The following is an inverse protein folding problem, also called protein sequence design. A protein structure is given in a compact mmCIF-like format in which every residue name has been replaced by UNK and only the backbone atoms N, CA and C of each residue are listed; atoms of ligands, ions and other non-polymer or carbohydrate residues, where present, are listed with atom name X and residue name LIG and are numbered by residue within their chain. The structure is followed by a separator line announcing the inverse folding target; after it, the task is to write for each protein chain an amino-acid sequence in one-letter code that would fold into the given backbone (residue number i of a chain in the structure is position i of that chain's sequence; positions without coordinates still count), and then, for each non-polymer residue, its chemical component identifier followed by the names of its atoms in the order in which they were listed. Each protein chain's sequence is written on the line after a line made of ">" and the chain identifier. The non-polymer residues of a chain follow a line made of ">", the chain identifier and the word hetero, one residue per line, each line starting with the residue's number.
data_IF_107330800099
#
_entry.id   IF_107330800099
#
_cell.length_a   1.000
_cell.length_b   1.000
_cell.length_c   1.000
_cell.angle_alpha   90.00
_cell.angle_beta   90.00
_cell.angle_gamma   90.00
#
_symmetry.space_group_name_H-M   'P 1'
#
loop_
_entity.id
_entity.type
_entity.pdbx_description
1 polymer ?
#
# COMPACT_ATOMS: atom_id res chain seq x y z
N UNK A 1 8.64 -15.65 -11.18
CA UNK A 1 8.78 -15.21 -12.53
C UNK A 1 7.19 -14.22 -12.26
N UNK A 2 6.21 -14.47 -11.03
CA UNK A 2 5.24 -12.98 -11.68
C UNK A 2 6.19 -11.64 -11.10
N UNK A 3 7.18 -11.57 -10.05
CA UNK A 3 7.84 -10.74 -10.01
C UNK A 3 8.51 -10.02 -11.00
N UNK A 4 8.93 -10.31 -12.56
CA UNK A 4 9.39 -10.14 -13.16
C UNK A 4 8.69 -8.77 -14.20
N UNK A 5 7.12 -9.60 -14.37
CA UNK A 5 6.56 -9.10 -14.97
C UNK A 5 6.21 -7.27 -14.41
N UNK A 6 6.01 -7.43 -13.37
CA UNK A 6 6.10 -6.27 -12.74
C UNK A 6 6.98 -5.07 -13.15
N UNK A 7 8.40 -5.34 -12.87
CA UNK A 7 9.51 -4.42 -13.07
C UNK A 7 9.62 -3.94 -15.14
N UNK A 8 8.92 -4.80 -15.62
CA UNK A 8 9.38 -4.34 -16.95
C UNK A 8 8.15 -3.49 -17.44
N UNK A 9 6.61 -3.87 -16.78
CA UNK A 9 5.80 -2.70 -16.91
C UNK A 9 5.99 -1.65 -16.34
N UNK A 10 6.91 -1.34 -15.23
CA UNK A 10 7.10 -0.03 -14.87
C UNK A 10 8.37 0.95 -15.77
N UNK A 11 8.64 0.14 -16.09
CA UNK A 11 9.88 0.81 -17.33
C UNK A 11 9.67 1.68 -18.85
N UNK A 12 8.29 1.21 -19.08
CA UNK A 12 7.63 2.10 -20.44
C UNK A 12 7.09 3.18 -20.52
N UNK A 13 7.00 3.91 -19.15
CA UNK A 13 6.28 4.97 -18.58
C UNK A 13 7.05 6.54 -18.84
N UNK A 14 8.26 6.15 -18.82
CA UNK A 14 9.12 7.44 -18.63
C UNK A 14 9.50 8.67 -19.74
N UNK A 15 8.92 8.45 -21.45
CA UNK A 15 9.22 9.06 -22.21
C UNK A 15 8.58 9.54 -23.41
N UNK A 16 8.26 10.99 -22.29
CA UNK A 16 7.44 12.19 -23.74
C UNK A 16 8.81 13.88 -23.30
N UNK A 17 9.71 13.83 -24.14
CA UNK A 17 9.87 15.27 -24.72
C UNK A 17 9.14 16.84 -25.06
N UNK A 18 8.97 17.26 -24.83
CA UNK A 18 9.18 18.38 -25.95
C UNK A 18 9.82 19.79 -25.85
N UNK A 19 10.87 20.70 -26.64
CA UNK A 19 11.58 21.49 -26.67
C UNK A 19 10.56 22.65 -27.69
N UNK A 20 11.24 23.95 -27.61
CA UNK A 20 10.53 25.22 -27.94
C UNK A 20 11.72 25.88 -28.93
N UNK A 21 11.04 26.78 -29.56
CA UNK A 21 11.77 28.11 -30.51
C UNK A 21 11.20 29.26 -31.36
N UNK A 22 11.26 30.43 -31.08
CA UNK A 22 10.62 31.56 -31.73
C UNK A 22 11.69 32.29 -32.28
N UNK A 23 11.25 33.11 -34.00
CA UNK A 23 12.03 33.46 -34.57
C UNK A 23 11.14 34.68 -35.39
N UNK A 24 11.69 36.16 -35.69
CA UNK A 24 11.20 37.06 -35.77
C UNK A 24 11.53 37.44 -37.79
N UNK A 25 10.50 38.77 -38.19
CA UNK A 25 10.70 39.32 -39.67
C UNK A 25 9.39 39.83 -40.13
N UNK A 26 9.02 41.30 -40.46
CA UNK A 26 7.84 41.94 -40.54
C UNK A 26 7.63 42.42 -41.94
N UNK A 27 6.16 42.90 -42.14
CA UNK A 27 5.53 43.84 -42.98
C UNK A 27 5.55 43.55 -44.38
N UNK A 28 4.25 42.50 -44.74
CA UNK A 28 3.31 42.79 -45.77
C UNK A 28 2.45 41.53 -45.80
N UNK A 29 1.31 41.15 -45.46
CA UNK A 29 0.88 41.99 -44.35
C UNK A 29 0.09 40.38 -43.41
N UNK A 30 0.82 39.76 -42.92
CA UNK A 30 -0.05 38.04 -42.17
C UNK A 30 -1.26 38.72 -41.26
N UNK A 31 -1.03 40.19 -41.33
CA UNK A 31 -2.24 40.43 -40.68
C UNK A 31 -3.75 40.85 -41.44
N UNK A 32 -3.63 41.22 -42.82
CA UNK A 32 -4.22 40.90 -43.73
C UNK A 32 -5.04 39.71 -43.99
N UNK A 33 -4.02 38.69 -44.03
CA UNK A 33 -4.46 37.65 -44.53
C UNK A 33 -5.06 36.63 -43.24
N UNK A 34 -4.54 36.92 -42.05
CA UNK A 34 -5.57 36.83 -40.47
C UNK A 34 -7.06 37.67 -40.73
N UNK A 35 -7.06 38.85 -41.53
CA UNK A 35 -8.31 39.84 -41.45
C UNK A 35 -9.33 38.84 -42.53
N UNK A 36 -8.72 38.40 -43.28
CA UNK A 36 -9.50 37.66 -44.62
C UNK A 36 -10.00 36.43 -43.89
N UNK A 37 -8.72 35.66 -44.07
CA UNK A 37 -9.27 33.60 -43.50
C UNK A 37 -9.12 33.74 -42.43
N UNK A 38 -9.09 34.65 -41.10
CA UNK A 38 -8.90 33.82 -39.76
C UNK A 38 -7.52 33.51 -39.54
N UNK A 39 -6.40 32.88 -39.99
CA UNK A 39 -5.53 32.09 -40.21
C UNK A 39 -4.34 33.47 -39.33
N UNK A 40 -4.28 33.09 -38.20
CA UNK A 40 -3.34 34.61 -37.20
C UNK A 40 -1.91 34.04 -37.22
N UNK A 41 -2.17 32.49 -36.85
CA UNK A 41 -0.37 32.22 -36.88
C UNK A 41 0.96 32.96 -36.88
N UNK A 42 1.04 33.45 -37.80
CA UNK A 42 2.20 34.57 -38.24
C UNK A 42 1.71 35.92 -37.99
N UNK A 43 0.87 36.00 -37.42
CA UNK A 43 -0.32 37.69 -37.53
C UNK A 43 1.00 38.58 -36.64
N UNK A 44 1.30 38.26 -36.09
CA UNK A 44 1.92 39.38 -35.04
C UNK A 44 3.05 39.89 -35.67
N UNK A 45 3.44 41.13 -34.40
CA UNK A 45 4.24 42.20 -35.26
C UNK A 45 5.98 41.18 -35.29
N UNK A 46 6.20 40.16 -34.60
CA UNK A 46 7.02 39.83 -33.96
C UNK A 46 7.48 38.44 -35.07
N UNK A 47 6.34 38.09 -35.92
CA UNK A 47 5.79 36.70 -36.71
C UNK A 47 5.17 35.78 -35.57
N UNK A 48 5.19 35.91 -34.23
CA UNK A 48 4.30 35.65 -33.80
C UNK A 48 2.61 34.72 -34.30
N UNK A 49 2.04 34.33 -33.15
CA UNK A 49 0.34 34.11 -33.31
C UNK A 49 0.28 35.24 -32.75
N UNK A 50 -1.24 35.81 -33.38
CA UNK A 50 -2.07 37.35 -33.55
C UNK A 50 -2.93 37.07 -33.49
N UNK A 51 -3.87 38.54 -33.21
CA UNK A 51 -4.86 38.31 -33.20
C UNK A 51 -5.75 39.73 -33.88
N UNK A 52 -6.80 39.37 -34.72
CA UNK A 52 -7.13 40.95 -35.29
C UNK A 52 -7.63 41.38 -34.26
N UNK A 53 -7.40 42.96 -34.23
CA UNK A 53 -8.09 43.88 -33.78
C UNK A 53 -8.99 44.53 -34.36
N UNK A 54 -8.97 44.70 -35.94
CA UNK A 54 -9.81 45.79 -36.56
C UNK A 54 -9.11 46.49 -37.70
N UNK A 55 -9.88 46.74 -38.10
CA UNK A 55 -9.64 48.13 -39.05
C UNK A 55 -9.33 49.31 -38.81
N UNK A 56 -7.68 50.13 -38.41
CA UNK A 56 -7.71 50.88 -38.31
C UNK A 56 -7.51 52.35 -39.32
N UNK A 57 -7.67 53.23 -39.31
CA UNK A 57 -7.46 54.92 -40.55
C UNK A 57 -6.12 55.06 -40.47
N UNK A 58 -4.95 55.19 -41.14
CA UNK A 58 -3.87 55.65 -39.83
C UNK A 58 -4.50 57.00 -40.91
N UNK A 59 -4.16 58.07 -40.01
CA UNK A 59 -4.31 59.17 -40.06
C UNK A 59 -3.23 59.88 -41.05
N UNK A 60 -1.84 59.51 -41.13
CA UNK A 60 -0.55 59.89 -41.64
C UNK A 60 -0.72 59.24 -43.12
N UNK A 61 -0.89 57.99 -43.43
CA UNK A 61 -1.27 57.52 -44.90
C UNK A 61 -2.73 58.00 -45.61
N UNK A 62 -3.86 58.43 -44.64
CA UNK A 62 -5.56 58.30 -45.19
C UNK A 62 -5.73 56.37 -45.73
N UNK A 63 -4.67 55.57 -45.36
CA UNK A 63 -5.48 54.04 -45.50
C UNK A 63 -5.58 53.75 -44.94
N UNK A 64 -7.08 52.70 -44.93
CA UNK A 64 -7.69 51.67 -43.94
C UNK A 64 -6.56 50.34 -43.87
N UNK A 65 -5.65 50.23 -42.91
CA UNK A 65 -4.96 49.04 -42.16
C UNK A 65 -5.40 48.11 -41.27
N UNK A 66 -5.96 46.82 -41.69
CA UNK A 66 -5.63 46.02 -40.89
C UNK A 66 -4.37 46.03 -39.46
N UNK A 67 -5.16 45.70 -38.01
CA UNK A 67 -4.70 46.09 -37.22
C UNK A 67 -4.54 44.44 -36.25
N UNK A 68 -3.32 44.22 -36.29
CA UNK A 68 -3.22 42.88 -35.30
C UNK A 68 -2.22 43.35 -33.88
N UNK A 69 -2.15 42.36 -32.75
CA UNK A 69 -1.41 42.47 -31.80
C UNK A 69 -1.18 41.18 -31.91
N UNK A 70 0.05 40.68 -30.96
CA UNK A 70 0.30 39.10 -30.09
C UNK A 70 -1.43 39.26 -29.38
N UNK A 71 -1.09 37.84 -29.20
CA UNK A 71 -1.96 37.53 -28.30
C UNK A 71 -2.11 37.58 -26.90
N UNK A 72 -0.76 37.35 -26.40
CA UNK A 72 -0.32 38.04 -25.03
C UNK A 72 -1.10 39.73 -24.91
N UNK A 73 -1.34 40.48 -25.97
CA UNK A 73 -1.13 42.28 -26.56
C UNK A 73 -2.89 42.35 -25.91
N UNK A 74 -3.57 43.50 -25.58
CA UNK A 74 -4.57 43.80 -25.63
C UNK A 74 -5.02 44.83 -26.99
N UNK A 75 -6.01 44.70 -27.85
CA UNK A 75 -6.23 45.41 -28.58
C UNK A 75 -6.86 46.81 -28.00
N UNK A 76 -6.44 48.09 -29.04
CA UNK A 76 -6.90 49.23 -28.53
C UNK A 76 -7.97 49.13 -28.62
N UNK A 77 -9.25 50.10 -28.15
CA UNK A 77 -10.45 50.38 -28.08
C UNK A 77 -10.39 51.48 -29.31
N UNK A 78 -11.16 51.53 -30.42
CA UNK A 78 -11.14 52.75 -31.66
C UNK A 78 -11.18 53.77 -30.75
N UNK A 79 -10.23 54.65 -30.32
CA UNK A 79 -10.66 56.11 -30.03
C UNK A 79 -10.05 56.71 -31.02
N UNK A 80 -10.64 58.23 -31.69
CA UNK A 80 -10.56 58.73 -33.03
C UNK A 80 -9.44 59.12 -33.58
N UNK A 81 -8.47 58.21 -33.71
CA UNK A 81 -7.42 58.64 -34.07
C UNK A 81 -5.84 57.90 -33.70
N UNK A 82 -6.57 56.61 -33.02
CA UNK A 82 -5.19 55.73 -32.80
C UNK A 82 -4.47 54.66 -34.35
N UNK A 83 -2.73 55.56 -34.10
CA UNK A 83 -2.00 54.20 -34.48
C UNK A 83 -2.76 52.88 -33.89
N UNK A 84 -1.73 51.85 -34.65
CA UNK A 84 -1.68 50.47 -34.24
C UNK A 84 -1.31 50.35 -33.27
N UNK A 85 -0.91 50.81 -32.06
CA UNK A 85 -1.00 50.60 -30.88
C UNK A 85 -1.47 49.69 -29.69
N UNK A 86 -0.40 48.24 -29.86
CA UNK A 86 -1.07 47.34 -28.82
C UNK A 86 -0.86 47.48 -27.63
N UNK A 87 -1.31 47.47 -26.72
CA UNK A 87 -1.47 47.65 -25.45
C UNK A 87 -0.70 46.50 -24.48
N UNK A 88 0.57 47.11 -24.02
CA UNK A 88 1.44 45.90 -23.60
C UNK A 88 0.70 45.21 -22.60
N UNK A 89 1.26 43.79 -22.70
CA UNK A 89 0.39 42.97 -21.44
C UNK A 89 0.75 43.50 -20.00
N UNK A 90 -0.55 44.10 -19.89
CA UNK A 90 -0.72 44.27 -18.31
C UNK A 90 0.06 42.98 -17.05
N UNK A 91 0.96 43.13 -16.86
CA UNK A 91 2.11 42.05 -16.59
C UNK A 91 1.17 41.58 -15.56
N UNK A 92 1.14 40.03 -15.28
CA UNK A 92 -0.38 38.88 -14.59
C UNK A 92 0.43 39.55 -13.29
N UNK A 93 -0.09 39.55 -12.30
CA UNK A 93 0.09 39.68 -10.94
C UNK A 93 1.00 38.11 -10.69
N UNK A 94 2.09 38.71 -9.66
CA UNK A 94 3.33 38.04 -9.94
C UNK A 94 3.10 36.50 -9.39
N UNK A 95 3.31 35.59 -10.14
CA UNK A 95 3.04 34.12 -10.05
C UNK A 95 3.70 33.50 -8.80
N UNK A 96 2.32 33.27 -8.43
CA UNK A 96 2.28 32.39 -7.07
C UNK A 96 3.20 31.49 -7.13
N UNK A 97 4.37 31.38 -6.53
CA UNK A 97 5.32 30.16 -6.21
C UNK A 97 4.77 28.74 -6.45
N UNK A 98 4.48 27.91 -7.20
CA UNK A 98 3.85 27.03 -7.46
C UNK A 98 4.70 25.99 -7.09
N UNK A 99 4.56 25.31 -5.12
CA UNK A 99 5.55 24.27 -5.23
C UNK A 99 5.77 23.23 -5.26
N UNK A 100 6.50 22.51 -6.24
CA UNK A 100 6.44 21.30 -6.99
C UNK A 100 6.44 20.61 -5.90
N UNK A 101 5.51 19.39 -5.54
CA UNK A 101 4.84 18.99 -4.56
C UNK A 101 5.18 17.40 -5.24
N UNK A 102 5.97 17.08 -6.69
CA UNK A 102 5.69 16.13 -7.41
C UNK A 102 6.96 15.22 -6.35
N UNK A 103 8.05 15.38 -6.03
CA UNK A 103 9.07 14.86 -5.32
C UNK A 103 8.53 14.29 -3.87
N UNK A 104 7.40 14.94 -3.24
CA UNK A 104 7.33 14.30 -2.24
C UNK A 104 6.54 12.88 -2.61
N UNK A 105 5.64 12.88 -3.36
CA UNK A 105 4.72 12.07 -4.19
C UNK A 105 5.81 10.81 -4.19
N UNK A 106 6.16 10.98 -4.98
CA UNK A 106 7.60 9.90 -5.47
C UNK A 106 8.20 9.18 -4.51
N UNK A 107 8.61 10.49 -3.51
CA UNK A 107 8.93 9.80 -2.23
C UNK A 107 8.57 9.04 -1.47
N UNK A 108 6.96 9.71 -0.73
CA UNK A 108 6.40 8.92 -0.24
C UNK A 108 5.66 7.24 -0.96
N UNK A 109 5.43 7.47 -1.94
CA UNK A 109 5.19 6.55 -2.30
C UNK A 109 6.13 5.11 -3.39
N UNK A 110 7.30 5.45 -3.26
CA UNK A 110 8.51 4.51 -3.08
C UNK A 110 8.77 3.92 -2.22
N UNK A 111 9.34 5.13 -1.23
CA UNK A 111 9.78 4.58 0.32
C UNK A 111 8.55 4.14 1.31
N UNK A 112 7.46 4.43 1.23
CA UNK A 112 6.01 4.54 2.05
C UNK A 112 5.88 2.84 1.90
N UNK A 113 5.65 2.04 0.74
CA UNK A 113 5.13 0.55 0.83
C UNK A 113 6.39 -0.29 1.63
N UNK A 114 7.79 0.12 1.70
CA UNK A 114 9.18 -0.29 2.28
C UNK A 114 8.54 -0.58 3.39
N UNK A 115 8.65 0.36 3.99
CA UNK A 115 8.27 0.92 5.07
C UNK A 115 7.53 -0.23 6.13
N UNK A 116 5.91 0.26 5.14
CA UNK A 116 4.86 -0.79 5.58
C UNK A 116 4.78 -2.43 5.63
N UNK A 117 5.34 -2.44 4.19
CA UNK A 117 6.05 -3.86 4.07
C UNK A 117 7.45 -4.55 5.70
N UNK A 118 7.83 -3.37 5.76
CA UNK A 118 8.77 -4.07 6.71
C UNK A 118 8.18 -4.59 8.11
N UNK A 119 7.84 -3.20 8.65
CA UNK A 119 6.76 -3.49 9.55
C UNK A 119 5.79 -4.84 9.66
N UNK A 120 5.12 -4.85 8.69
CA UNK A 120 4.08 -6.38 8.77
C UNK A 120 5.12 -7.09 8.57
N UNK A 121 6.29 -8.08 7.92
CA UNK A 121 6.96 -8.65 8.00
C UNK A 121 7.29 -9.04 9.41
N UNK A 122 7.96 -7.62 10.20
CA UNK A 122 8.45 -8.10 11.53
C UNK A 122 6.87 -8.47 12.31
N UNK A 123 5.73 -8.12 12.46
CA UNK A 123 4.83 -8.69 13.06
C UNK A 123 4.46 -9.68 12.63
N UNK A 124 4.41 -10.23 11.74
CA UNK A 124 4.13 -11.47 11.27
C UNK A 124 5.06 -12.34 11.68
N UNK A 125 6.57 -12.38 11.70
CA UNK A 125 7.56 -13.16 12.42
C UNK A 125 7.37 -13.04 13.59
N UNK A 126 6.58 -12.03 14.71
CA UNK A 126 6.42 -12.43 16.06
C UNK A 126 5.12 -13.35 16.31
N UNK A 127 4.18 -13.24 15.30
CA UNK A 127 2.96 -14.41 15.40
C UNK A 127 3.29 -15.45 15.54
N UNK A 128 3.95 -15.73 14.34
CA UNK A 128 4.87 -16.71 13.99
C UNK A 128 5.66 -17.59 15.07
N UNK A 129 6.05 -17.10 15.69
CA UNK A 129 7.27 -17.55 16.74
C UNK A 129 6.57 -17.57 18.55
N UNK A 130 5.34 -17.11 18.39
CA UNK A 130 4.19 -17.03 19.65
C UNK A 130 3.76 -18.29 18.97
N UNK A 131 2.83 -18.43 17.89
CA UNK A 131 2.19 -19.45 17.43
C UNK A 131 3.47 -21.14 17.60
N UNK A 132 3.86 -20.97 17.63
CA UNK A 132 5.13 -22.03 17.33
C UNK A 132 5.46 -22.87 19.07
N UNK A 133 5.38 -21.52 19.65
CA UNK A 133 6.08 -21.47 21.20
C UNK A 133 4.77 -22.30 21.90
N UNK A 134 3.58 -21.79 21.07
CA UNK A 134 2.22 -22.13 21.75
C UNK A 134 2.19 -23.75 21.56
N UNK A 135 2.42 -24.11 19.88
CA UNK A 135 2.13 -25.03 19.53
C UNK A 135 2.96 -26.40 20.31
N UNK A 136 4.43 -26.34 20.49
CA UNK A 136 5.27 -26.90 21.43
C UNK A 136 4.95 -27.10 22.64
N UNK A 137 3.99 -25.88 23.37
CA UNK A 137 3.78 -25.88 25.26
C UNK A 137 2.41 -27.11 24.81
N UNK A 138 1.82 -26.91 23.84
CA UNK A 138 0.73 -28.19 23.65
C UNK A 138 1.15 -29.51 23.52
N UNK A 139 1.68 -29.75 22.52
CA UNK A 139 2.49 -31.45 22.96
C UNK A 139 3.10 -31.56 23.74
N UNK A 140 3.91 -30.71 24.75
CA UNK A 140 4.66 -30.98 26.04
C UNK A 140 3.42 -31.01 26.87
N UNK A 141 2.08 -30.68 27.11
CA UNK A 141 0.80 -30.85 27.78
C UNK A 141 0.36 -32.37 27.68
N UNK A 142 0.21 -32.62 26.20
CA UNK A 142 -0.44 -33.86 25.60
C UNK A 142 0.28 -35.13 25.92
N UNK A 143 1.44 -34.86 25.81
CA UNK A 143 2.64 -35.85 26.27
C UNK A 143 2.56 -36.34 27.63
N UNK A 144 2.57 -35.33 29.09
CA UNK A 144 2.77 -35.60 30.29
C UNK A 144 1.34 -36.20 30.15
N UNK A 145 -0.05 -35.66 29.91
CA UNK A 145 -1.48 -36.65 29.89
C UNK A 145 -1.36 -37.80 29.75
N UNK A 146 -0.47 -38.11 28.48
CA UNK A 146 -0.64 -39.37 28.07
C UNK A 146 0.12 -40.37 28.83
N UNK A 147 1.13 -39.83 29.20
CA UNK A 147 2.45 -40.47 30.57
C UNK A 147 1.14 -40.94 31.85
N UNK A 148 0.77 -39.98 32.28
CA UNK A 148 -0.08 -40.25 33.75
C UNK A 148 -1.62 -41.26 33.45
N UNK A 149 -2.05 -40.75 31.97
CA UNK A 149 -2.97 -41.91 31.80
C UNK A 149 -2.65 -43.45 31.71
N UNK A 150 -1.36 -43.55 31.60
CA UNK A 150 -0.54 -44.75 31.13
C UNK A 150 -0.34 -45.05 32.81
N UNK A 151 0.21 -44.40 33.87
CA UNK A 151 0.78 -44.80 34.76
C UNK A 151 -0.80 -45.09 36.04
N UNK A 152 -1.87 -44.33 35.63
CA UNK A 152 -3.42 -44.50 36.10
C UNK A 152 -3.71 -46.11 35.37
N UNK A 153 -3.37 -46.16 34.28
CA UNK A 153 -3.96 -47.65 33.76
C UNK A 153 -3.29 -49.06 34.68
N UNK A 154 -1.81 -48.73 34.76
CA UNK A 154 -1.09 -49.42 35.39
C UNK A 154 -1.22 -50.06 36.74
N UNK A 155 -1.85 -48.47 37.46
CA UNK A 155 -2.66 -48.88 38.80
C UNK A 155 -3.70 -49.55 38.57
N UNK A 156 -4.78 -48.96 37.95
CA UNK A 156 -5.75 -50.02 38.08
C UNK A 156 -6.02 -51.00 37.38
N UNK A 157 -4.76 -51.32 36.90
CA UNK A 157 -4.57 -53.01 36.24
C UNK A 157 -3.88 -53.62 37.59
N UNK A 158 -3.13 -53.00 38.34
CA UNK A 158 -2.38 -53.58 39.55
C UNK A 158 -3.87 -53.94 40.74
N UNK A 159 -4.85 -53.03 40.74
CA UNK A 159 -5.46 -52.78 42.23
C UNK A 159 -6.82 -54.08 41.58
N UNK A 160 -6.92 -54.45 39.82
CA UNK A 160 -7.65 -55.29 39.77
C UNK A 160 -7.26 -56.73 39.96
N UNK A 161 -5.70 -56.96 39.74
CA UNK A 161 -5.10 -58.01 39.84
C UNK A 161 -4.87 -58.86 41.32
N UNK A 162 -4.84 -58.20 42.57
CA UNK A 162 -5.21 -57.67 43.57
C UNK A 162 -6.06 -58.23 44.24
N UNK A 163 -7.30 -57.52 43.70
CA UNK A 163 -8.90 -57.73 43.57
C UNK A 163 -9.23 -59.38 43.64
N UNK A 164 -8.69 -59.81 42.56
CA UNK A 164 -8.78 -60.91 41.64
C UNK A 164 -8.14 -62.03 41.68
N UNK A 165 -6.99 -61.74 43.58
CA UNK A 165 -6.25 -62.93 44.00
C UNK A 165 -7.27 -63.93 45.22
N UNK A 166 -7.54 -64.87 44.93
CA UNK A 166 -8.23 -65.38 45.57
C UNK A 166 -7.89 -65.86 46.83
N UNK A 167 -8.91 -64.89 48.15
CA UNK A 167 -8.75 -65.43 49.18
C UNK A 167 -8.13 -67.06 49.68
N UNK A 168 -6.83 -67.71 49.90
CA UNK A 168 -7.18 -68.51 50.40
C UNK A 168 -7.52 -68.78 51.92
N UNK A 169 -8.80 -69.21 52.13
CA UNK A 169 -9.54 -69.53 52.99
C UNK A 169 -8.78 -71.00 53.80
N UNK A 170 -7.60 -70.99 54.58
CA UNK A 170 -7.06 -71.60 55.12
C UNK A 170 -7.93 -72.13 56.49
N UNK A 171 -9.00 -73.04 56.26
CA UNK A 171 -9.80 -73.98 57.30
C UNK A 171 -9.19 -74.59 58.10
N UNK A 172 -8.18 -74.45 58.87
CA UNK A 172 -7.95 -75.61 59.65
C UNK A 172 -8.75 -76.07 60.86
N UNK A 173 -8.79 -77.14 60.97
CA UNK A 173 -9.85 -77.77 61.92
C UNK A 173 -9.16 -78.14 63.05
N UNK A 174 -9.44 -77.14 63.78
CA UNK A 174 -8.81 -77.45 65.48
C UNK A 174 -9.96 -78.89 65.73
N UNK A 175 -9.36 -79.53 66.75
CA UNK A 175 -9.86 -80.66 66.67
C UNK A 175 -9.83 -80.76 68.62
N UNK A 176 -10.78 -79.96 69.12
CA UNK A 176 -11.24 -79.99 70.60
C UNK A 176 -12.48 -79.78 71.34
N UNK A 177 -13.25 -80.64 72.25
CA UNK A 177 -14.58 -81.11 72.47
C UNK A 177 -14.83 -79.54 73.10
N UNK A 178 -15.30 -78.19 73.00
CA UNK A 178 -15.80 -77.26 73.93
C UNK A 178 -16.37 -75.82 72.97
N UNK A 179 -17.53 -75.52 72.31
CA UNK A 179 -17.75 -74.90 71.46
C UNK A 179 -17.58 -73.24 71.92
N UNK A 180 -16.80 -72.97 71.20
CA UNK A 180 -16.76 -71.37 71.17
C UNK A 180 -16.23 -71.06 69.59
N UNK A 181 -17.07 -70.99 68.17
CA UNK A 181 -16.65 -70.42 66.95
C UNK A 181 -16.15 -69.09 67.05
N UNK A 182 -15.00 -68.46 66.70
CA UNK A 182 -14.58 -67.10 66.45
C UNK A 182 -14.11 -67.31 65.10
N UNK A 183 -14.73 -67.10 64.10
CA UNK A 183 -14.46 -67.18 62.92
C UNK A 183 -12.90 -65.49 62.63
N UNK A 184 -12.30 -66.34 63.00
CA UNK A 184 -11.12 -64.76 62.73
C UNK A 184 -10.65 -64.64 61.39
N UNK A 185 -11.47 -63.66 60.49
CA UNK A 185 -10.53 -63.69 59.57
C UNK A 185 -9.52 -62.04 59.55
N UNK A 186 -8.16 -63.26 59.35
CA UNK A 186 -7.01 -62.38 59.22
C UNK A 186 -7.36 -62.35 57.56
N UNK A 187 -6.33 -60.98 57.41
CA UNK A 187 -5.81 -60.55 56.53
C UNK A 187 -4.52 -61.15 55.81
N UNK A 188 -4.32 -62.57 55.18
CA UNK A 188 -3.17 -62.61 54.42
C UNK A 188 -2.21 -61.89 53.77
N UNK A 189 -1.37 -60.82 54.53
CA UNK A 189 -0.66 -59.58 53.37
C UNK A 189 0.37 -60.79 53.20
N UNK A 190 0.53 -61.14 51.79
CA UNK A 190 1.41 -61.71 50.94
C UNK A 190 2.70 -61.11 50.92
N UNK A 191 4.14 -61.15 52.25
CA UNK A 191 5.07 -59.88 51.87
C UNK A 191 5.57 -60.37 50.97
N UNK A 192 5.33 -59.18 49.85
CA UNK A 192 6.77 -59.47 48.73
C UNK A 192 8.33 -59.49 49.18
N UNK A 193 8.80 -60.56 49.23
CA UNK A 193 9.96 -60.58 49.76
C UNK A 193 10.80 -60.19 48.06
N UNK A 194 11.69 -59.20 48.67
CA UNK A 194 12.74 -58.37 47.47
C UNK A 194 13.55 -59.28 47.08
#
# INVERSE_FOLDING_TARGET
>A
MRSLLILLALLLLTAVDATSVSTTAPIASACQVCASTGRCLNAGPNGDAGKYCGVLLDKAALTSQACCCSVAQICPTPSQGAVCDCAGVKTAPPEKASYDYTWVIVVASTVGPFFLFALCAVCLGWIDSCSQCCAERRQRKVAKQRERAKRQRERDEQERAEAAMPQAVIVSEIPAPTALYVAQATPVYAGASK
#
